data_IF_090288681527
#
_entry.id   IF_090288681527
#
_cell.length_a   1.000
_cell.length_b   1.000
_cell.length_c   1.000
_cell.angle_alpha   90.00
_cell.angle_beta   90.00
_cell.angle_gamma   90.00
#
_symmetry.space_group_name_H-M   'P 1'
#
loop_
_entity.id
_entity.type
_entity.pdbx_description
1 polymer ?
#
# COMPACT_ATOMS: atom_id res chain seq x y z
N UNK A 1 -8.09 13.98 12.58
CA UNK A 1 -7.35 13.14 11.45
C UNK A 1 -7.94 12.35 11.36
N UNK A 2 -7.90 11.83 9.50
CA UNK A 2 -8.41 10.49 8.97
C UNK A 2 -7.50 9.35 9.25
N UNK A 3 -7.86 8.50 8.96
CA UNK A 3 -6.90 7.29 8.29
C UNK A 3 -7.55 6.48 7.39
N UNK A 4 -6.84 6.45 6.38
CA UNK A 4 -6.82 5.06 5.09
C UNK A 4 -6.13 4.07 5.24
N UNK A 5 -6.40 2.96 5.47
CA UNK A 5 -5.61 1.90 5.21
C UNK A 5 -6.09 1.49 3.61
N UNK A 6 -4.71 1.19 3.63
CA UNK A 6 -4.48 0.69 1.79
C UNK A 6 -3.79 -1.05 2.03
N UNK A 7 -4.72 -1.83 1.51
CA UNK A 7 -4.40 -3.44 1.83
C UNK A 7 -3.09 -4.01 1.15
N UNK A 8 -2.98 -5.07 0.86
CA UNK A 8 -1.70 -5.69 -0.14
C UNK A 8 -2.53 -6.39 -0.60
N UNK A 9 -1.47 -6.96 -1.59
CA UNK A 9 -2.14 -8.66 -2.53
C UNK A 9 -2.84 -8.99 -1.80
N UNK A 10 -3.44 -9.86 -2.74
CA UNK A 10 -4.50 -11.20 -1.95
C UNK A 10 -5.04 -10.69 -0.90
N UNK A 11 -5.69 -9.52 -0.74
CA UNK A 11 -6.45 -9.11 0.56
C UNK A 11 -7.42 -7.70 0.33
N UNK A 12 -8.42 -7.49 1.21
CA UNK A 12 -9.40 -6.97 0.46
C UNK A 12 -9.69 -5.78 1.86
N UNK A 13 -10.97 -4.57 1.31
CA UNK A 13 -11.52 -3.81 2.22
C UNK A 13 -11.75 -4.66 3.80
N UNK A 14 -11.82 -6.31 4.14
CA UNK A 14 -12.08 -6.79 4.95
C UNK A 14 -10.78 -7.41 5.33
N UNK A 15 -9.88 -6.86 4.92
CA UNK A 15 -8.42 -7.67 5.65
C UNK A 15 -8.61 -7.24 7.46
N UNK A 16 -7.98 -8.33 8.13
CA UNK A 16 -7.44 -8.40 9.34
C UNK A 16 -7.07 -7.46 9.82
N UNK A 17 -5.98 -6.58 9.58
CA UNK A 17 -5.57 -5.41 10.01
C UNK A 17 -6.13 -4.21 10.02
N UNK A 18 -7.13 -4.03 8.82
CA UNK A 18 -8.41 -2.77 8.14
C UNK A 18 -8.97 -3.06 9.90
N UNK A 19 -9.93 -4.04 9.40
CA UNK A 19 -10.78 -4.32 10.81
C UNK A 19 -9.85 -4.16 12.62
N UNK A 20 -9.16 -4.71 12.57
CA UNK A 20 -8.56 -4.12 14.13
C UNK A 20 -8.00 -2.76 13.88
N UNK A 21 -7.57 -1.60 13.20
CA UNK A 21 -7.61 -0.45 12.98
C UNK A 21 -8.70 0.13 13.07
N UNK A 22 -9.81 -0.40 12.51
CA UNK A 22 -10.95 0.44 13.02
C UNK A 22 -11.33 0.21 14.13
N UNK A 23 -11.89 -1.35 14.26
CA UNK A 23 -12.49 -1.18 15.58
C UNK A 23 -11.62 -0.92 17.11
N UNK A 24 -10.13 -0.66 17.08
CA UNK A 24 -9.32 0.11 17.58
C UNK A 24 -9.45 1.55 18.19
N UNK A 25 -9.89 2.12 16.79
CA UNK A 25 -10.16 3.15 17.12
C UNK A 25 -11.51 4.01 17.34
N UNK A 26 -12.67 3.32 16.80
CA UNK A 26 -13.76 3.05 17.05
C UNK A 26 -13.98 2.95 19.06
N UNK A 27 -13.40 2.35 19.92
CA UNK A 27 -12.74 1.97 20.93
C UNK A 27 -12.47 2.97 21.58
N UNK A 28 -11.18 3.75 21.28
CA UNK A 28 -10.37 4.42 21.74
C UNK A 28 -9.81 5.75 21.37
N UNK A 29 -10.43 5.70 20.18
CA UNK A 29 -10.16 7.22 19.54
C UNK A 29 -11.66 7.32 18.18
N UNK A 30 -12.69 7.59 18.99
CA UNK A 30 -14.24 7.65 18.13
C UNK A 30 -13.66 8.91 17.09
N UNK A 31 -13.12 9.65 17.46
CA UNK A 31 -13.04 10.92 16.54
C UNK A 31 -11.95 10.72 15.43
N UNK A 32 -11.79 9.46 14.97
CA UNK A 32 -10.60 9.18 14.18
C UNK A 32 -11.36 8.20 13.20
N UNK A 33 -11.41 8.24 12.02
CA UNK A 33 -12.75 7.49 11.68
C UNK A 33 -11.58 6.93 10.46
N UNK A 34 -11.89 5.42 9.99
CA UNK A 34 -10.79 4.59 9.27
C UNK A 34 -11.63 4.22 8.16
N UNK A 35 -11.02 4.68 6.76
CA UNK A 35 -11.29 4.31 5.74
C UNK A 35 -10.69 3.07 5.06
N UNK A 36 -11.47 2.10 4.30
CA UNK A 36 -11.07 0.63 4.17
C UNK A 36 -11.34 1.03 2.46
N UNK A 37 -10.41 1.05 1.49
CA UNK A 37 -11.56 1.23 0.29
C UNK A 37 -11.04 -0.13 0.13
N UNK A 38 -11.73 -1.20 -0.91
CA UNK A 38 -11.41 -2.00 -1.56
C UNK A 38 -10.43 -1.79 -2.93
N UNK A 39 -9.27 -2.50 -2.80
CA UNK A 39 -8.65 -1.88 -3.84
C UNK A 39 -7.80 -2.78 -5.02
N UNK A 40 -8.56 -4.36 -5.25
CA UNK A 40 -8.20 -4.92 -6.27
C UNK A 40 -8.92 -4.24 -7.78
N UNK A 41 -8.38 -3.66 -7.77
CA UNK A 41 -7.90 -3.03 -9.47
C UNK A 41 -6.84 -3.05 -10.05
N UNK A 42 -6.51 -2.36 -11.20
CA UNK A 42 -5.35 -2.23 -11.97
C UNK A 42 -4.62 -0.80 -11.00
N UNK A 43 -3.43 -0.76 -11.04
CA UNK A 43 -2.41 -0.03 -10.26
C UNK A 43 -2.87 1.24 -10.56
N UNK A 44 -3.24 1.60 -11.65
CA UNK A 44 -3.50 2.83 -12.26
C UNK A 44 -4.63 3.70 -11.47
N UNK A 45 -5.35 2.48 -11.47
CA UNK A 45 -7.05 2.68 -10.55
C UNK A 45 -7.00 3.16 -9.00
N UNK A 46 -6.14 2.02 -8.88
CA UNK A 46 -5.58 2.00 -7.20
C UNK A 46 -5.35 3.69 -6.82
N UNK A 47 -4.39 4.17 -7.93
CA UNK A 47 -3.67 4.71 -7.52
C UNK A 47 -4.63 6.32 -7.42
N UNK A 48 -5.51 6.36 -8.41
CA UNK A 48 -6.17 7.45 -7.97
C UNK A 48 -7.32 7.19 -7.59
N UNK A 49 -7.96 6.51 -7.23
CA UNK A 49 -9.07 6.14 -6.24
C UNK A 49 -8.28 6.68 -4.66
N UNK A 50 -7.13 6.02 -4.60
CA UNK A 50 -6.06 6.75 -3.17
C UNK A 50 -6.79 8.48 -3.35
N UNK A 51 -5.89 8.66 -4.25
CA UNK A 51 -6.08 10.04 -4.57
C UNK A 51 -7.69 11.03 -4.59
N UNK A 52 -8.34 10.00 -4.81
CA UNK A 52 -9.95 11.08 -5.22
C UNK A 52 -10.54 10.82 -3.38
N UNK A 53 -10.49 9.78 -3.04
CA UNK A 53 -10.60 9.36 -1.23
C UNK A 53 -9.87 10.82 -0.43
N UNK A 54 -8.40 11.06 -0.67
CA UNK A 54 -7.73 12.45 0.20
C UNK A 54 -8.49 13.69 -0.34
N UNK A 55 -8.79 13.71 -1.39
CA UNK A 55 -9.86 14.84 -2.06
C UNK A 55 -10.93 15.21 -1.18
N UNK A 56 -11.39 14.01 -1.13
CA UNK A 56 -12.95 14.13 -0.70
C UNK A 56 -13.11 14.36 0.73
N UNK A 57 -11.66 13.82 1.61
CA UNK A 57 -11.82 13.40 2.74
C UNK A 57 -11.76 15.00 3.30
N UNK A 58 -10.82 15.85 2.17
CA UNK A 58 -10.13 17.42 2.87
C UNK A 58 -11.85 18.17 2.97
N UNK A 59 -12.55 17.84 1.47
CA UNK A 59 -13.68 18.69 1.29
C UNK A 59 -15.02 18.85 2.06
N UNK A 60 -14.73 18.20 3.09
CA UNK A 60 -15.80 17.60 4.28
C UNK A 60 -15.32 18.35 4.94
N UNK A 61 -14.14 19.44 5.16
CA UNK A 61 -13.78 20.04 6.63
C UNK A 61 -13.69 21.16 5.90
N UNK A 62 -13.48 21.70 4.61
CA UNK A 62 -13.17 22.92 4.53
C UNK A 62 -14.23 23.34 2.92
N UNK A 63 -15.02 24.92 3.44
CA UNK A 63 -15.66 25.26 2.54
C UNK A 63 -15.11 26.59 1.70
N UNK A 64 -13.26 26.36 1.48
CA UNK A 64 -12.85 27.29 1.21
C UNK A 64 -12.50 26.67 0.10
N UNK A 65 -13.30 27.33 -1.73
CA UNK A 65 -12.27 27.31 -2.93
C UNK A 65 -10.98 27.91 -3.16
N UNK A 66 -10.05 27.04 -3.62
CA UNK A 66 -8.64 27.04 -4.31
C UNK A 66 -7.92 27.19 -3.15
N UNK A 67 -8.01 26.51 -2.19
CA UNK A 67 -7.13 25.67 -1.14
C UNK A 67 -6.54 24.70 -1.98
N UNK A 68 -5.21 24.78 -1.62
CA UNK A 68 -4.13 23.48 -1.85
C UNK A 68 -4.22 22.50 -0.79
N UNK A 69 -4.31 21.21 -1.44
CA UNK A 69 -4.55 19.84 -0.95
C UNK A 69 -4.37 20.21 1.03
N UNK A 70 -5.18 20.16 1.48
CA UNK A 70 -5.04 20.27 3.08
C UNK A 70 -4.66 18.61 3.40
N UNK A 71 -3.37 17.99 3.25
CA UNK A 71 -3.38 17.05 3.17
C UNK A 71 -2.88 16.50 4.74
N UNK A 72 -3.04 17.28 5.16
CA UNK A 72 -2.66 17.66 6.81
C UNK A 72 -3.44 16.76 8.07
N UNK A 73 -4.82 16.19 7.33
CA UNK A 73 -5.72 15.54 8.29
C UNK A 73 -6.18 13.96 7.76
N UNK A 74 -5.21 14.03 6.78
CA UNK A 74 -5.12 12.26 6.21
C UNK A 74 -4.08 11.66 6.47
N UNK A 75 -4.13 10.56 6.91
CA UNK A 75 -2.63 9.48 7.32
C UNK A 75 -2.65 8.23 6.56
N UNK A 76 -2.04 7.60 5.93
CA UNK A 76 -2.20 6.52 4.71
C UNK A 76 -1.44 5.61 5.78
N UNK A 77 -2.05 4.54 5.88
CA UNK A 77 -1.32 3.04 6.24
C UNK A 77 -1.38 1.98 5.67
N UNK A 78 -0.28 1.63 5.10
CA UNK A 78 0.08 0.96 3.61
C UNK A 78 0.58 -0.64 4.22
N UNK A 79 0.33 -1.61 3.91
CA UNK A 79 0.70 -2.70 4.65
C UNK A 79 1.25 -3.73 2.64
N UNK A 80 2.62 -3.84 2.52
CA UNK A 80 2.71 -4.91 1.36
C UNK A 80 2.74 -3.95 0.35
N UNK A 81 2.04 -4.12 -1.02
CA UNK A 81 1.72 -3.63 -2.03
C UNK A 81 0.92 -2.24 -1.73
N UNK A 82 0.33 -2.34 -0.47
CA UNK A 82 -0.50 -0.96 -0.13
C UNK A 82 0.18 -0.37 0.43
N UNK A 83 1.47 -0.60 1.15
CA UNK A 83 2.74 0.57 1.18
C UNK A 83 3.48 0.91 -0.01
N UNK A 84 3.61 0.13 -1.12
CA UNK A 84 4.36 0.96 -2.21
C UNK A 84 3.29 2.06 -2.41
N UNK A 85 1.85 2.03 -2.32
CA UNK A 85 1.30 2.35 -3.55
C UNK A 85 0.43 3.56 -2.14
N UNK A 86 1.41 3.83 -0.72
CA UNK A 86 1.22 4.81 0.45
C UNK A 86 2.01 5.59 0.21
N UNK A 87 3.53 5.23 -0.13
CA UNK A 87 4.39 6.17 -0.50
C UNK A 87 4.47 6.72 -2.19
N UNK A 88 3.82 6.69 -3.06
CA UNK A 88 3.58 7.26 -3.96
C UNK A 88 2.67 7.89 -3.71
N UNK A 89 1.75 7.60 -3.10
CA UNK A 89 0.79 8.76 -2.97
C UNK A 89 0.98 9.61 -2.16
N UNK A 90 2.14 9.53 -1.28
CA UNK A 90 2.95 10.72 -0.11
C UNK A 90 3.69 11.22 -0.80
N UNK A 91 4.37 10.91 -1.79
CA UNK A 91 5.20 12.01 -2.52
C UNK A 91 4.62 12.34 -3.54
N UNK A 92 3.11 12.58 -3.98
CA UNK A 92 2.04 12.96 -4.91
C UNK A 92 1.74 14.46 -3.82
N UNK A 93 1.38 13.95 -2.39
CA UNK A 93 0.26 14.63 -1.81
C UNK A 93 0.50 15.40 -0.84
N UNK A 94 1.94 14.86 -0.09
CA UNK A 94 2.66 15.22 1.06
C UNK A 94 1.76 14.76 2.24
N UNK A 95 0.59 13.62 2.19
CA UNK A 95 0.02 13.29 3.44
C UNK A 95 0.69 12.14 4.29
N UNK A 96 0.68 12.13 5.02
CA UNK A 96 1.78 11.46 6.33
C UNK A 96 1.67 9.82 5.65
N UNK A 97 2.45 9.22 5.99
CA UNK A 97 2.18 7.15 5.81
C UNK A 97 3.11 6.46 6.90
N UNK A 98 2.29 5.71 7.20
CA UNK A 98 2.91 4.60 8.18
C UNK A 98 2.52 3.54 6.98
N UNK A 99 3.96 2.44 7.11
CA UNK A 99 4.21 1.69 6.54
C UNK A 99 4.72 -0.13 7.06
N UNK A 100 3.88 -0.89 6.78
CA UNK A 100 4.06 -2.15 7.70
C UNK A 100 4.80 -3.32 6.33
N UNK A 101 5.73 -3.62 6.15
CA UNK A 101 6.47 -4.56 5.49
C UNK A 101 6.38 -4.12 4.08
N UNK A 102 6.65 -2.71 3.51
CA UNK A 102 6.32 -2.43 2.52
C UNK A 102 7.04 -2.93 0.96
N UNK A 103 5.98 -3.50 0.22
CA UNK A 103 7.49 -3.27 -1.26
C UNK A 103 7.55 -2.28 -1.66
N UNK A 104 8.89 -2.06 -2.07
CA UNK A 104 9.23 -1.29 -2.76
C UNK A 104 9.25 -1.21 -4.27
N UNK A 105 9.73 -2.80 -4.86
CA UNK A 105 10.31 -2.69 -6.17
C UNK A 105 8.46 -3.74 -6.52
N UNK A 106 7.53 -3.47 -6.67
CA UNK A 106 6.85 -4.17 -6.99
C UNK A 106 6.45 -4.95 -8.32
N UNK A 107 6.76 -4.11 -9.75
CA UNK A 107 7.02 -5.05 -10.73
C UNK A 107 8.28 -6.11 -10.91
N UNK A 108 8.99 -6.07 -9.93
CA UNK A 108 10.11 -7.57 -9.70
C UNK A 108 9.42 -8.69 -8.69
N UNK A 109 8.56 -8.21 -7.60
CA UNK A 109 8.25 -9.15 -6.99
C UNK A 109 6.81 -9.99 -7.45
N UNK A 110 6.11 -8.83 -8.49
CA UNK A 110 5.34 -9.68 -9.26
C UNK A 110 5.57 -9.97 -10.54
N UNK A 111 6.92 -10.14 -10.65
CA UNK A 111 7.48 -10.84 -12.15
C UNK A 111 7.56 -12.63 -11.93
N UNK A 112 7.39 -13.27 -10.67
CA UNK A 112 6.52 -14.37 -9.53
C UNK A 112 5.84 -15.20 -10.58
N UNK A 113 4.34 -14.19 -11.63
CA UNK A 113 3.15 -14.29 -11.58
C UNK A 113 3.46 -14.69 -13.24
N UNK A 114 4.21 -14.16 -13.70
CA UNK A 114 4.80 -14.14 -15.53
C UNK A 114 5.33 -15.41 -15.42
N UNK A 115 6.43 -15.82 -14.44
CA UNK A 115 6.96 -16.97 -14.66
C UNK A 115 6.40 -18.46 -14.13
N UNK A 116 5.42 -18.14 -13.37
CA UNK A 116 4.41 -19.31 -13.57
C UNK A 116 3.35 -19.04 -14.58
N UNK A 117 3.34 -18.63 -15.40
CA UNK A 117 1.99 -18.14 -15.79
C UNK A 117 2.82 -19.03 -17.66
N UNK A 118 3.98 -19.52 -17.70
CA UNK A 118 4.39 -19.64 -19.00
C UNK A 118 4.22 -21.07 -18.55
N UNK A 119 3.52 -22.37 -19.32
CA UNK A 119 3.41 -23.43 -19.66
C UNK A 119 4.79 -24.27 -20.00
N UNK A 120 5.08 -24.88 -19.26
CA UNK A 120 6.25 -25.83 -19.73
C UNK A 120 5.93 -26.53 -20.76
N UNK A 121 4.59 -26.20 -21.58
CA UNK A 121 4.25 -27.62 -22.90
C UNK A 121 3.72 -26.55 -23.83
N UNK A 122 4.46 -26.60 -24.95
CA UNK A 122 4.51 -25.96 -26.24
C UNK A 122 2.49 -26.72 -26.87
N UNK A 123 1.57 -26.47 -26.09
CA UNK A 123 0.38 -26.78 -26.93
C UNK A 123 -0.02 -25.30 -27.62
N UNK A 124 0.54 -24.73 -28.31
CA UNK A 124 0.12 -23.52 -29.00
C UNK A 124 -1.32 -24.10 -30.19
N UNK A 125 -2.35 -24.35 -29.18
CA UNK A 125 -4.01 -24.22 -29.99
C UNK A 125 -4.61 -23.86 -29.68
N UNK A 126 -4.93 -22.17 -29.41
CA UNK A 126 -6.19 -21.56 -28.94
C UNK A 126 -6.57 -20.54 -28.59
N UNK A 127 -7.05 -19.49 -29.50
CA UNK A 127 -7.48 -18.47 -29.19
C UNK A 127 -6.64 -17.14 -29.42
N UNK A 128 -7.33 -16.84 -30.35
CA UNK A 128 -6.77 -15.33 -31.08
C UNK A 128 -7.17 -14.28 -30.23
N UNK A 129 -6.39 -13.23 -29.69
CA UNK A 129 -7.04 -11.69 -30.33
C UNK A 129 -6.86 -11.37 -28.68
N UNK A 130 -5.94 -12.10 -27.89
CA UNK A 130 -5.47 -11.09 -26.64
C UNK A 130 -4.25 -10.45 -26.95
N UNK A 131 -4.00 -9.26 -26.81
CA UNK A 131 -3.00 -8.30 -26.77
C UNK A 131 -1.97 -8.81 -25.66
N UNK A 132 -0.18 -9.45 -26.00
CA UNK A 132 0.28 -9.41 -25.06
C UNK A 132 0.16 -8.52 -23.70
N UNK A 133 -0.73 -7.41 -23.79
CA UNK A 133 -0.90 -6.22 -22.61
C UNK A 133 -2.12 -7.03 -22.35
N UNK A 134 -2.93 -7.88 -22.76
CA UNK A 134 -4.14 -8.06 -21.24
C UNK A 134 -4.17 -9.40 -21.14
N UNK A 135 -2.95 -10.37 -20.97
CA UNK A 135 -2.70 -11.60 -20.90
C UNK A 135 -2.85 -11.47 -18.78
N UNK A 136 -3.61 -12.81 -18.34
CA UNK A 136 -3.75 -12.33 -17.11
C UNK A 136 -2.41 -13.50 -16.80
N UNK A 137 -1.98 -13.20 -16.02
CA UNK A 137 -0.70 -13.46 -15.10
C UNK A 137 -1.20 -14.46 -13.95
N UNK A 138 -2.12 -13.68 -13.08
CA UNK A 138 -2.43 -13.98 -12.26
C UNK A 138 -3.90 -13.48 -11.42
N UNK A 139 -5.08 -14.27 -11.08
CA UNK A 139 -6.53 -13.49 -10.42
C UNK A 139 -6.07 -13.56 -8.84
N UNK A 140 -6.28 -12.35 -8.30
CA UNK A 140 -6.28 -12.21 -6.95
C UNK A 140 -7.10 -12.51 -5.98
N UNK A 141 -7.27 -12.75 -5.34
CA UNK A 141 -8.74 -13.39 -4.30
C UNK A 141 -9.49 -12.35 -4.13
N UNK A 142 -9.08 -11.07 -4.51
CA UNK A 142 -10.08 -9.97 -4.10
C UNK A 142 -10.91 -9.37 -5.60
N UNK A 143 -10.44 -10.51 -6.60
CA UNK A 143 -11.01 -10.27 -8.16
C UNK A 143 -10.46 -9.48 -9.17
N UNK A 144 -8.86 -9.03 -8.98
CA UNK A 144 -8.20 -8.46 -9.82
C UNK A 144 -7.13 -9.35 -10.07
N UNK A 145 -7.83 -9.11 -11.88
CA UNK A 145 -6.58 -9.43 -12.75
C UNK A 145 -4.97 -9.34 -13.15
N UNK A 146 -4.17 -9.85 -12.60
CA UNK A 146 -2.53 -8.61 -12.90
C UNK A 146 -2.49 -9.72 -14.62
N UNK A 147 -2.27 -8.31 -14.71
CA UNK A 147 -1.94 -8.43 -16.13
C UNK A 147 -0.41 -7.95 -16.77
N UNK A 148 0.14 -8.36 -17.98
CA UNK A 148 1.46 -7.94 -18.08
C UNK A 148 1.51 -5.63 -18.53
N UNK A 149 0.17 -5.48 -18.73
CA UNK A 149 0.21 -3.96 -18.40
C UNK A 149 0.14 -3.57 -16.79
N UNK A 150 0.12 -4.10 -16.03
CA UNK A 150 0.34 -4.07 -14.68
C UNK A 150 1.24 -3.86 -14.27
N UNK A 151 2.29 -4.85 -14.68
CA UNK A 151 3.72 -4.98 -14.42
C UNK A 151 4.51 -3.91 -15.37
N UNK A 152 3.68 -3.26 -16.27
CA UNK A 152 4.88 -2.53 -16.76
C UNK A 152 4.32 -0.92 -16.05
N UNK A 153 2.76 -1.14 -16.09
CA UNK A 153 2.75 0.21 -14.98
C UNK A 153 3.67 0.26 -13.81
N UNK A 154 3.49 -0.47 -12.73
CA UNK A 154 4.69 -0.41 -11.81
C UNK A 154 6.54 -0.38 -12.13
N UNK A 155 6.54 -0.80 -13.39
CA UNK A 155 8.24 -0.53 -14.33
C UNK A 155 8.17 1.15 -14.70
N UNK A 156 6.82 1.68 -14.57
CA UNK A 156 7.17 2.86 -15.26
C UNK A 156 6.87 4.15 -13.73
N UNK A 157 6.28 3.27 -12.76
CA UNK A 157 6.04 4.30 -11.82
C UNK A 157 7.60 3.48 -10.43
N UNK A 158 8.56 3.36 -10.41
CA UNK A 158 9.57 2.79 -9.82
C UNK A 158 9.29 4.14 -8.56
N UNK A 159 9.29 3.21 -6.94
CA UNK A 159 10.14 4.26 -5.88
C UNK A 159 11.29 4.69 -6.17
N UNK A 160 11.53 5.67 -6.33
CA UNK A 160 13.04 6.59 -6.53
C UNK A 160 13.66 7.41 -5.22
N UNK A 161 12.58 7.76 -5.02
CA UNK A 161 12.50 8.86 -3.72
C UNK A 161 11.69 8.88 -2.72
N UNK A 162 11.63 9.34 -1.23
CA UNK A 162 10.83 9.57 -0.76
C UNK A 162 10.60 11.16 0.22
N UNK A 163 9.47 11.93 -0.82
CA UNK A 163 9.26 13.58 -1.58
C UNK A 163 9.11 13.84 -0.06
N UNK A 164 8.73 13.11 1.22
CA UNK A 164 8.68 13.80 2.61
C UNK A 164 8.92 13.05 3.32
N UNK A 165 10.34 12.76 3.51
CA UNK A 165 10.72 11.57 4.90
C UNK A 165 10.33 11.70 5.68
N UNK A 166 10.13 12.89 6.47
CA UNK A 166 9.91 13.62 7.94
C UNK A 166 8.27 12.98 8.06
N UNK A 167 7.35 12.53 6.93
CA UNK A 167 6.23 11.99 7.30
C UNK A 167 6.01 10.84 6.84
N UNK A 168 6.93 10.28 7.07
CA UNK A 168 6.97 8.82 6.65
C UNK A 168 7.42 7.72 7.76
N UNK A 169 7.07 7.33 8.44
CA UNK A 169 7.38 5.91 8.86
C UNK A 169 7.15 4.17 8.78
N UNK A 170 8.53 3.59 9.20
CA UNK A 170 8.04 2.46 8.24
C UNK A 170 8.52 1.45 9.45
N UNK A 171 7.76 0.18 9.69
CA UNK A 171 7.64 -0.88 10.53
C UNK A 171 7.96 -1.86 9.42
N UNK A 172 9.26 -2.48 10.05
CA UNK A 172 9.71 -3.60 9.19
C UNK A 172 9.56 -5.15 10.03
N UNK A 173 9.06 -6.05 9.96
CA UNK A 173 9.63 -7.75 10.15
C UNK A 173 10.74 -7.94 10.00
N UNK A 174 11.98 -8.38 10.55
CA UNK A 174 13.26 -9.32 10.26
C UNK A 174 12.32 -10.97 9.54
N UNK A 175 11.58 -11.21 10.09
CA UNK A 175 11.19 -12.47 9.82
C UNK A 175 9.94 -12.86 8.52
N UNK A 176 9.83 -11.81 7.71
CA UNK A 176 9.05 -11.31 6.54
C UNK A 176 9.92 -12.44 5.42
N UNK A 177 8.79 -13.59 5.57
CA UNK A 177 9.24 -14.56 4.70
C UNK A 177 9.17 -14.18 2.56
N UNK A 178 7.97 -12.94 2.22
CA UNK A 178 7.71 -12.64 1.56
C UNK A 178 8.84 -11.66 0.82
N UNK A 179 9.30 -10.56 1.03
CA UNK A 179 9.65 -9.59 0.87
C UNK A 179 11.09 -9.41 1.51
N UNK A 180 12.05 -9.36 0.92
CA UNK A 180 13.21 -9.08 1.53
C UNK A 180 13.72 -7.77 2.18
N UNK A 181 13.24 -8.04 3.51
CA UNK A 181 13.57 -6.61 4.85
C UNK A 181 14.12 -5.95 4.49
N UNK A 182 15.78 -6.48 4.33
CA UNK A 182 16.47 -5.12 3.86
C UNK A 182 16.55 -3.98 2.84
N UNK A 183 16.31 -4.57 1.81
CA UNK A 183 15.67 -3.88 0.78
C UNK A 183 14.83 -2.64 0.95
N UNK A 184 13.86 -3.08 1.49
CA UNK A 184 12.61 -1.71 1.86
C UNK A 184 13.71 -0.92 3.12
N UNK A 185 14.13 -1.52 4.12
CA UNK A 185 14.85 -0.95 5.29
C UNK A 185 16.14 0.05 4.47
N UNK A 186 16.45 -0.24 3.58
CA UNK A 186 18.08 0.69 3.01
C UNK A 186 17.71 1.56 2.46
N UNK A 187 16.64 1.27 1.52
CA UNK A 187 15.31 2.22 0.72
C UNK A 187 14.97 3.17 1.79
N UNK A 188 14.08 3.06 2.39
CA UNK A 188 13.71 4.22 3.06
C UNK A 188 14.54 4.81 4.26
N UNK A 189 15.55 4.21 4.85
CA UNK A 189 17.04 4.80 5.67
C UNK A 189 17.78 5.93 4.57
N UNK A 190 18.02 4.96 3.76
CA UNK A 190 18.82 6.17 2.78
C UNK A 190 18.02 7.40 2.72
N UNK A 191 16.99 7.63 2.01
CA UNK A 191 15.71 8.65 1.99
C UNK A 191 15.35 9.51 2.99
N UNK A 192 16.49 8.88 4.42
CA UNK A 192 15.49 9.99 5.34
C UNK A 192 14.21 9.50 6.10
N UNK A 193 13.77 8.71 5.98
CA UNK A 193 12.53 7.85 6.77
C UNK A 193 12.86 7.50 7.85
N UNK A 194 12.08 7.62 8.99
CA UNK A 194 11.97 7.10 10.07
C UNK A 194 11.90 5.19 9.97
N UNK A 195 12.60 4.36 10.00
CA UNK A 195 12.37 2.77 9.88
C UNK A 195 12.85 2.33 11.43
N UNK A 196 11.88 1.58 11.88
CA UNK A 196 11.83 0.72 12.74
C UNK A 196 12.07 -1.05 12.35
N UNK A 197 12.87 -1.67 12.89
CA UNK A 197 13.38 -3.37 12.21
C UNK A 197 12.70 -4.04 14.00
N UNK A 198 11.88 -4.39 13.73
CA UNK A 198 11.56 -5.87 14.70
C UNK A 198 12.23 -7.24 14.68
N UNK A 199 12.91 -7.66 15.26
CA UNK A 199 12.73 -8.83 15.54
C UNK A 199 12.07 -9.85 15.16
N UNK A 200 11.47 -10.91 14.34
CA UNK A 200 11.00 -11.76 14.20
C UNK A 200 9.80 -11.56 13.41
N UNK A 201 8.71 -12.38 13.79
CA UNK A 201 7.65 -11.24 13.12
C UNK A 201 7.57 -12.18 11.45
N UNK A 202 6.39 -11.78 10.62
CA UNK A 202 6.36 -12.13 9.59
C UNK A 202 5.01 -11.41 8.35
N UNK A 203 5.56 -11.64 7.22
CA UNK A 203 4.84 -10.71 6.74
C UNK A 203 3.89 -9.89 6.62
N UNK A 204 2.71 -11.10 7.22
CA UNK A 204 1.13 -10.70 7.72
C UNK A 204 0.92 -9.53 8.61
N UNK A 205 2.68 -9.18 9.41
CA UNK A 205 2.04 -8.58 10.66
C UNK A 205 1.17 -8.94 11.67
N UNK A 206 1.30 -10.57 12.19
CA UNK A 206 0.17 -11.31 12.66
C UNK A 206 -0.07 -11.14 14.12
N UNK A 207 0.90 -10.14 14.36
CA UNK A 207 1.08 -9.44 16.25
C UNK A 207 -0.07 -8.11 16.07
N UNK A 208 -0.37 -7.69 14.78
CA UNK A 208 -0.62 -5.93 14.51
C UNK A 208 -1.69 -5.71 15.65
N UNK A 209 -2.36 -6.72 16.27
CA UNK A 209 -3.59 -6.33 17.14
C UNK A 209 -2.97 -5.65 18.86
N UNK A 210 -1.77 -6.38 18.57
CA UNK A 210 -0.66 -5.98 19.99
C UNK A 210 0.07 -4.64 19.78
N UNK A 211 0.03 -4.66 18.92
CA UNK A 211 1.09 -3.07 18.07
C UNK A 211 0.47 -1.82 18.01
N UNK A 212 -1.44 -1.81 18.35
CA UNK A 212 -2.04 -0.87 17.90
C UNK A 212 -2.22 0.28 18.63
N UNK A 213 -1.65 0.22 20.15
CA UNK A 213 -1.08 1.78 20.64
C UNK A 213 0.16 2.27 20.61
N UNK A 214 0.88 1.37 19.74
CA UNK A 214 2.29 1.94 19.44
C UNK A 214 1.88 2.80 17.87
N UNK A 215 0.91 1.79 16.93
CA UNK A 215 0.80 2.70 15.59
C UNK A 215 0.39 3.85 15.86
N UNK A 216 -0.56 3.64 16.51
CA UNK A 216 -1.69 4.78 16.72
C UNK A 216 -0.34 5.78 17.47
N UNK A 217 0.12 5.84 18.07
CA UNK A 217 1.12 6.70 19.14
C UNK A 217 2.42 6.91 17.68
N UNK A 218 2.83 6.12 16.48
CA UNK A 218 3.65 6.54 15.85
C UNK A 218 2.69 7.43 14.94
N UNK A 219 1.48 6.84 13.88
CA UNK A 219 0.37 7.86 13.37
C UNK A 219 0.42 9.22 13.94
N UNK A 220 0.46 9.71 15.42
CA UNK A 220 0.09 10.97 15.79
C UNK A 220 1.42 11.40 16.02
N UNK A 221 2.93 10.69 15.75
CA UNK A 221 3.81 11.69 15.91
C UNK A 221 4.11 12.01 14.15
N UNK A 222 3.35 11.85 13.10
CA UNK A 222 3.49 12.29 11.50
C UNK A 222 2.54 13.54 11.21
N UNK A 223 1.88 14.32 12.31
CA UNK A 223 0.48 15.05 12.02
C UNK A 223 1.11 16.04 12.86
#
# INVERSE_FOLDING_TARGET
MNLIYIHGLDSDANSTKGRLLEAYCQQYYPDIPVLRPDLNQAPEHVFEHILSLIKNATNKNQSIEGAPFASNNTVLIGSSLGGYFSTLVSNHTGCPALLLNPSTQPHITLQRFANEAIPSNSDASGSKDTSFDDYVLHSTTGGWDITNADLQWFANHPLSTVNHPDKVAVLIKEGDELLTPELAKDFYQEQGAAVTVQAGGDHRFSDFGEQLPMILKLIQQLV
#
